data_IF_012330344360
#
_entry.id   IF_012330344360
#
_cell.length_a   1.000
_cell.length_b   1.000
_cell.length_c   1.000
_cell.angle_alpha   90.00
_cell.angle_beta   90.00
_cell.angle_gamma   90.00
#
_symmetry.space_group_name_H-M   'P 1'
#
loop_
_entity.id
_entity.type
_entity.pdbx_description
1 polymer ?
#
# COMPACT_ATOMS: atom_id res chain seq x y z
N UNK A 1 -7.41 1.38 22.00
CA UNK A 1 -7.39 -0.23 21.59
C UNK A 1 -8.34 -0.41 21.55
N UNK A 2 -9.20 -1.75 21.36
CA UNK A 2 -10.12 -2.71 21.34
C UNK A 2 -9.87 -4.19 21.52
N UNK A 3 -10.24 -4.34 23.08
CA UNK A 3 -10.56 -5.80 23.83
C UNK A 3 -11.06 -6.62 22.80
N UNK A 4 -10.36 -7.77 22.01
CA UNK A 4 -11.59 -9.13 21.84
C UNK A 4 -11.40 -10.28 22.75
N UNK A 5 -12.42 -10.55 22.96
CA UNK A 5 -12.10 -12.32 23.61
C UNK A 5 -12.47 -13.53 23.12
N UNK A 6 -11.55 -14.32 22.70
CA UNK A 6 -11.81 -15.14 21.60
C UNK A 6 -11.31 -16.90 22.70
N UNK A 7 -12.43 -17.75 22.34
CA UNK A 7 -12.24 -19.12 22.43
C UNK A 7 -11.43 -19.80 21.95
N UNK A 8 -10.23 -20.92 22.17
CA UNK A 8 -8.90 -21.29 21.32
C UNK A 8 -9.46 -22.85 22.08
N UNK A 9 -9.70 -23.85 21.20
CA UNK A 9 -9.57 -25.25 21.36
C UNK A 9 -8.07 -25.36 22.72
N UNK A 10 -8.49 -26.41 23.86
CA UNK A 10 -7.55 -26.36 24.88
C UNK A 10 -6.30 -27.29 24.74
N UNK A 11 -6.29 -27.91 23.66
CA UNK A 11 -5.06 -28.47 23.35
C UNK A 11 -4.35 -27.55 22.72
N UNK A 12 -4.77 -26.84 21.92
CA UNK A 12 -3.91 -25.42 21.70
C UNK A 12 -3.42 -24.53 22.29
N UNK A 13 -4.51 -24.36 23.44
CA UNK A 13 -4.00 -22.99 25.20
C UNK A 13 -3.06 -24.10 25.42
N UNK A 14 -2.92 -25.27 25.31
CA UNK A 14 -1.78 -25.98 26.03
C UNK A 14 -0.47 -26.03 25.50
N UNK A 15 -0.54 -25.91 24.45
CA UNK A 15 1.03 -25.69 23.33
C UNK A 15 1.08 -24.58 23.84
N UNK A 16 0.19 -23.15 23.61
CA UNK A 16 0.48 -21.90 23.68
C UNK A 16 1.44 -21.71 25.11
N UNK A 17 0.59 -22.36 26.27
CA UNK A 17 1.42 -22.15 27.55
C UNK A 17 2.46 -22.55 27.76
N UNK A 18 2.99 -23.62 26.46
CA UNK A 18 4.62 -24.65 26.61
C UNK A 18 5.50 -23.33 26.26
N UNK A 19 4.97 -22.41 25.20
CA UNK A 19 5.95 -21.29 24.65
C UNK A 19 5.43 -20.08 25.42
N UNK A 20 5.96 -19.82 26.59
CA UNK A 20 5.39 -18.53 27.27
C UNK A 20 6.14 -17.41 26.80
N UNK A 21 7.45 -17.39 26.22
CA UNK A 21 8.06 -16.77 26.10
C UNK A 21 7.64 -15.50 24.60
N UNK A 22 6.83 -15.78 23.75
CA UNK A 22 5.73 -15.36 22.59
C UNK A 22 4.60 -14.58 23.40
N UNK A 23 4.56 -13.41 22.40
CA UNK A 23 3.51 -12.79 22.81
C UNK A 23 2.24 -12.84 21.83
N UNK A 24 1.79 -14.25 22.51
CA UNK A 24 0.42 -14.70 21.51
C UNK A 24 -0.83 -13.69 21.10
N UNK A 25 -0.83 -12.42 21.60
CA UNK A 25 -1.51 -11.31 21.36
C UNK A 25 -1.00 -10.38 20.71
N UNK A 26 0.55 -10.33 20.27
CA UNK A 26 0.90 -9.85 18.67
C UNK A 26 0.70 -11.00 17.53
N UNK A 27 0.81 -12.29 18.00
CA UNK A 27 0.57 -13.55 16.95
C UNK A 27 -1.01 -13.18 16.26
N UNK A 28 -1.87 -13.04 17.25
CA UNK A 28 -2.96 -13.25 16.65
C UNK A 28 -3.74 -11.62 16.17
N UNK A 29 -2.92 -10.41 16.95
CA UNK A 29 -2.85 -9.07 15.81
C UNK A 29 -2.67 -9.24 14.69
N UNK A 30 -1.50 -9.88 14.26
CA UNK A 30 -0.70 -10.02 12.61
C UNK A 30 -1.76 -10.75 11.97
N UNK A 31 -1.95 -11.90 12.70
CA UNK A 31 -2.75 -12.68 11.75
C UNK A 31 -4.23 -12.44 11.56
N UNK A 32 -5.10 -11.56 12.62
CA UNK A 32 -6.12 -11.36 11.94
C UNK A 32 -5.46 -9.94 11.03
N UNK A 33 -5.31 -8.94 11.33
CA UNK A 33 -4.82 -7.90 10.08
C UNK A 33 -4.31 -8.55 8.65
N UNK A 34 -3.58 -9.37 8.85
CA UNK A 34 -3.00 -10.23 7.48
C UNK A 34 -3.84 -10.88 6.76
N UNK A 35 -5.42 -11.38 7.48
CA UNK A 35 -6.29 -12.16 6.74
C UNK A 35 -7.21 -10.86 6.66
N UNK A 36 -7.89 -9.97 6.93
CA UNK A 36 -8.45 -9.19 6.89
C UNK A 36 -7.86 -8.11 5.39
N UNK A 37 -7.09 -7.48 5.54
CA UNK A 37 -6.53 -7.26 4.41
C UNK A 37 -6.41 -7.79 3.61
N UNK A 38 -6.08 -9.28 3.38
CA UNK A 38 -5.75 -10.35 1.92
C UNK A 38 -7.27 -10.31 1.21
N UNK A 39 -8.55 -10.12 2.77
CA UNK A 39 -9.52 -10.32 2.14
C UNK A 39 -10.09 -9.21 1.12
N UNK A 40 -9.62 -7.79 1.94
CA UNK A 40 -10.30 -6.40 0.97
C UNK A 40 -9.59 -6.57 -0.17
N UNK A 41 -8.08 -6.63 -0.09
CA UNK A 41 -7.78 -6.70 -1.45
C UNK A 41 -8.15 -6.74 -2.69
N UNK A 42 -8.90 -8.80 -2.43
CA UNK A 42 -9.53 -9.41 -3.40
C UNK A 42 -10.99 -8.90 -3.78
N UNK A 43 -11.78 -7.59 -2.63
CA UNK A 43 -12.91 -7.40 -3.37
C UNK A 43 -12.86 -5.77 -3.26
N UNK A 44 -12.51 -5.10 -2.53
CA UNK A 44 -12.56 -3.61 -2.81
C UNK A 44 -11.09 -3.08 -3.05
N UNK A 45 -10.09 -3.53 -2.85
CA UNK A 45 -8.63 -3.22 -3.38
C UNK A 45 -8.12 -2.60 -1.75
N UNK A 46 -6.78 -2.28 -1.83
CA UNK A 46 -5.93 -1.96 -0.50
C UNK A 46 -5.52 -0.17 -0.85
N UNK A 47 -5.53 0.62 0.43
CA UNK A 47 -5.03 1.78 0.47
C UNK A 47 -3.15 1.87 0.10
N UNK A 48 -2.90 2.79 0.11
CA UNK A 48 -1.30 2.63 0.39
C UNK A 48 -0.64 2.51 1.42
N UNK A 49 -1.47 2.63 2.91
CA UNK A 49 -1.29 2.48 4.30
C UNK A 49 -1.32 1.08 4.63
N UNK A 50 -2.40 0.36 3.80
CA UNK A 50 -2.34 -0.80 3.86
C UNK A 50 -2.01 -1.85 3.63
N UNK A 51 -1.59 -1.45 2.12
CA UNK A 51 -0.41 -2.38 1.16
C UNK A 51 0.92 -2.27 1.96
N UNK A 52 1.10 -1.40 2.60
CA UNK A 52 2.32 -0.90 3.36
C UNK A 52 2.13 -2.11 4.90
N UNK A 53 1.38 -2.35 5.63
CA UNK A 53 1.02 -2.75 6.48
C UNK A 53 0.81 -4.28 6.56
N UNK A 54 0.49 -4.84 5.53
CA UNK A 54 0.23 -6.36 4.38
C UNK A 54 1.70 -6.23 4.99
N UNK A 55 2.70 -6.01 3.97
CA UNK A 55 3.99 -5.83 3.09
C UNK A 55 5.16 -6.04 4.84
N UNK A 56 5.01 -5.06 5.90
CA UNK A 56 5.62 -5.47 6.66
C UNK A 56 5.34 -6.30 7.54
N UNK A 57 3.98 -6.96 7.97
CA UNK A 57 3.58 -8.19 8.44
C UNK A 57 4.19 -9.64 7.13
N UNK A 58 4.39 -9.50 6.25
CA UNK A 58 4.91 -10.27 5.36
C UNK A 58 6.42 -10.19 5.18
N UNK A 59 7.40 -9.36 5.86
CA UNK A 59 8.41 -9.24 5.54
C UNK A 59 9.44 -8.64 4.17
N UNK A 60 8.04 -8.10 3.56
CA UNK A 60 8.05 -7.37 1.88
C UNK A 60 8.70 -6.39 2.31
N UNK A 61 9.29 -5.19 1.25
CA UNK A 61 9.67 -4.49 1.19
C UNK A 61 8.40 -3.24 -0.39
N UNK A 62 7.82 -2.17 0.22
CA UNK A 62 7.18 -1.58 -1.15
C UNK A 62 8.31 -1.68 -2.30
N UNK A 63 7.71 -1.80 -3.42
CA UNK A 63 8.27 -2.30 -4.66
C UNK A 63 8.63 -0.16 -4.59
N UNK A 64 9.97 -0.57 -4.43
CA UNK A 64 9.95 1.32 -5.35
C UNK A 64 10.35 1.38 -7.02
N UNK A 65 9.25 1.60 -7.61
CA UNK A 65 9.44 2.26 -8.40
C UNK A 65 10.33 3.48 -8.92
N UNK A 66 11.56 2.92 -9.48
CA UNK A 66 12.39 3.61 -9.66
C UNK A 66 11.60 4.65 -11.25
N UNK A 67 11.33 6.18 -10.82
CA UNK A 67 11.09 6.90 -11.92
C UNK A 67 12.08 7.58 -12.47
N UNK A 68 12.30 6.38 -13.84
CA UNK A 68 13.67 6.85 -14.29
C UNK A 68 13.26 8.45 -14.95
N UNK A 69 14.61 9.57 -14.62
CA UNK A 69 14.18 10.80 -14.15
C UNK A 69 14.29 10.83 -16.06
N UNK A 70 14.61 10.49 -16.90
CA UNK A 70 14.28 10.52 -18.50
C UNK A 70 13.39 10.45 -18.88
N UNK A 71 12.26 9.73 -18.26
CA UNK A 71 11.20 9.08 -19.00
C UNK A 71 10.10 10.50 -18.32
N UNK A 72 10.77 10.93 -17.20
CA UNK A 72 9.90 11.82 -16.23
C UNK A 72 10.01 13.54 -17.39
N UNK A 73 11.22 13.72 -17.99
CA UNK A 73 11.79 14.67 -18.70
C UNK A 73 11.83 14.63 -19.89
N UNK A 74 11.39 13.25 -20.39
CA UNK A 74 10.56 12.99 -22.35
C UNK A 74 9.01 13.69 -21.67
N UNK A 75 8.45 13.38 -20.70
CA UNK A 75 6.97 13.84 -20.14
C UNK A 75 6.77 15.59 -20.22
N UNK A 76 7.81 15.91 -19.44
CA UNK A 76 7.73 17.12 -19.55
C UNK A 76 8.02 18.10 -20.97
N UNK A 77 9.04 17.35 -21.96
CA UNK A 77 9.42 18.11 -22.70
C UNK A 77 8.24 17.75 -23.57
N UNK A 78 7.30 16.99 -23.67
CA UNK A 78 5.95 17.24 -24.57
C UNK A 78 4.89 17.92 -24.10
N UNK A 79 5.12 17.67 -22.54
CA UNK A 79 4.14 19.16 -22.32
C UNK A 79 4.51 20.86 -22.61
N UNK A 80 5.93 21.14 -22.76
CA UNK A 80 7.03 22.31 -23.29
C UNK A 80 6.46 22.80 -24.59
N UNK A 81 6.50 21.55 -25.39
CA UNK A 81 5.91 21.76 -26.47
C UNK A 81 4.34 22.01 -27.14
N UNK A 82 3.82 21.38 -26.38
CA UNK A 82 2.58 21.39 -26.47
C UNK A 82 2.15 23.28 -26.05
N UNK A 83 2.41 23.58 -25.33
CA UNK A 83 2.47 24.89 -24.72
C UNK A 83 2.41 25.74 -25.36
N UNK A 84 3.83 25.62 -25.86
CA UNK A 84 4.27 26.32 -26.89
C UNK A 84 3.51 26.64 -28.02
N UNK A 85 3.24 25.93 -29.15
CA UNK A 85 2.02 25.75 -29.81
C UNK A 85 1.06 26.28 -29.48
N UNK A 86 -0.06 25.96 -28.58
CA UNK A 86 -0.85 26.96 -27.46
C UNK A 86 -0.52 28.27 -27.16
N UNK A 87 0.28 29.31 -26.86
CA UNK A 87 0.71 29.98 -26.86
C UNK A 87 1.08 30.84 -28.46
N UNK A 88 1.55 29.82 -29.71
CA UNK A 88 1.55 30.40 -30.85
C UNK A 88 0.21 30.84 -31.65
N UNK A 89 -0.92 29.82 -31.20
CA UNK A 89 -2.11 29.33 -31.73
C UNK A 89 -2.56 30.93 -31.34
N UNK A 90 -2.98 31.16 -29.89
CA UNK A 90 -3.50 32.71 -28.72
C UNK A 90 -3.19 33.99 -29.78
N UNK A 91 -1.89 33.69 -30.17
CA UNK A 91 -1.06 35.06 -30.87
C UNK A 91 -1.33 35.18 -31.60
N UNK A 92 -2.30 34.29 -32.69
CA UNK A 92 -2.39 34.53 -33.83
C UNK A 92 -3.46 34.97 -34.03
N UNK A 93 -4.66 34.34 -32.78
CA UNK A 93 -6.36 34.84 -32.68
C UNK A 93 -6.04 36.34 -32.00
N UNK A 94 -5.22 36.64 -31.48
CA UNK A 94 -5.42 37.74 -31.11
C UNK A 94 -5.19 39.27 -32.21
N UNK A 95 -4.58 38.59 -33.20
CA UNK A 95 -4.22 39.27 -33.74
C UNK A 95 -5.07 39.67 -35.27
N UNK A 96 -5.88 39.00 -35.09
CA UNK A 96 -7.19 39.26 -35.80
C UNK A 96 -8.44 39.83 -35.03
#
# INVERSE_FOLDING_TARGET
MTNITLSIPSDIYRLMRKYKEINWSEVARQAIIEKLLRLKSSKDGLTKEELSMLLEIKGMEMPREEHAAEKEWAFLRKIKEREKKRKRYLKELEKR
#
